data_IF_989754544618
#
_entry.id   IF_989754544618
#
_cell.length_a   1.000
_cell.length_b   1.000
_cell.length_c   1.000
_cell.angle_alpha   90.00
_cell.angle_beta   90.00
_cell.angle_gamma   90.00
#
_symmetry.space_group_name_H-M   'P 1'
#
loop_
_entity.id
_entity.type
_entity.pdbx_description
1 polymer ?
#
# COMPACT_ATOMS: atom_id res chain seq x y z
N UNK A 1 67.99 -45.42 -41.53
CA UNK A 1 67.20 -43.91 -41.10
C UNK A 1 66.01 -43.32 -42.60
N UNK A 2 64.68 -44.12 -42.39
CA UNK A 2 64.19 -43.58 -41.32
C UNK A 2 62.77 -42.48 -41.77
N UNK A 3 62.09 -42.77 -43.11
CA UNK A 3 61.15 -41.99 -43.97
C UNK A 3 59.82 -42.17 -42.87
N UNK A 4 58.91 -41.38 -42.13
CA UNK A 4 57.90 -41.11 -41.88
C UNK A 4 56.94 -41.18 -42.74
N UNK A 5 56.08 -41.31 -43.39
CA UNK A 5 54.93 -41.29 -44.10
C UNK A 5 53.53 -40.66 -43.17
N UNK A 6 53.50 -39.28 -43.19
CA UNK A 6 53.14 -38.62 -41.99
C UNK A 6 51.29 -38.47 -43.89
N UNK A 7 50.39 -39.08 -42.47
CA UNK A 7 48.86 -39.06 -43.15
C UNK A 7 48.32 -38.06 -42.59
N UNK A 8 47.75 -36.74 -43.10
CA UNK A 8 46.82 -35.64 -42.71
C UNK A 8 45.41 -36.19 -42.87
N UNK A 9 44.84 -36.54 -41.74
CA UNK A 9 43.02 -36.87 -41.68
C UNK A 9 43.08 -35.20 -41.74
N UNK A 10 42.06 -34.31 -42.81
CA UNK A 10 41.50 -33.51 -42.76
C UNK A 10 39.74 -33.77 -41.86
N UNK A 11 39.61 -33.79 -40.81
CA UNK A 11 38.35 -33.34 -39.64
C UNK A 11 38.08 -32.06 -40.08
N UNK A 12 36.45 -32.12 -41.06
CA UNK A 12 35.64 -30.83 -41.85
C UNK A 12 34.77 -30.90 -40.38
N UNK A 13 35.09 -30.09 -39.50
CA UNK A 13 34.00 -29.01 -38.20
C UNK A 13 32.82 -28.75 -39.22
N UNK A 14 30.99 -29.71 -38.70
CA UNK A 14 30.48 -29.46 -39.17
C UNK A 14 30.00 -28.59 -38.08
N UNK A 15 29.41 -26.98 -38.23
CA UNK A 15 29.38 -26.00 -37.47
C UNK A 15 27.44 -26.16 -38.09
N UNK A 16 26.63 -26.54 -37.17
CA UNK A 16 24.90 -26.41 -37.62
C UNK A 16 24.77 -25.03 -37.50
N UNK A 17 24.65 -24.16 -37.79
CA UNK A 17 23.72 -23.14 -38.10
C UNK A 17 22.21 -23.59 -37.59
N UNK A 18 22.19 -23.29 -36.53
CA UNK A 18 20.84 -23.18 -35.71
C UNK A 18 19.90 -21.51 -36.33
N UNK A 19 19.23 -21.75 -36.78
CA UNK A 19 18.45 -20.60 -37.53
C UNK A 19 18.43 -19.33 -35.76
N UNK A 20 18.41 -18.37 -36.17
CA UNK A 20 18.00 -17.27 -35.34
C UNK A 20 17.00 -17.60 -35.00
N UNK A 21 16.91 -17.94 -33.44
CA UNK A 21 15.52 -17.77 -32.53
C UNK A 21 14.85 -16.26 -32.55
N UNK A 22 13.51 -15.73 -33.08
CA UNK A 22 12.91 -14.66 -33.34
C UNK A 22 13.07 -14.40 -31.91
N UNK A 23 14.03 -13.23 -31.53
CA UNK A 23 13.58 -12.78 -30.20
C UNK A 23 12.06 -11.61 -30.08
N UNK A 24 10.83 -12.34 -29.88
CA UNK A 24 9.87 -11.62 -29.80
C UNK A 24 10.04 -10.56 -28.39
N UNK A 25 10.74 -9.13 -29.24
CA UNK A 25 11.08 -7.93 -28.05
C UNK A 25 9.35 -7.58 -27.49
N UNK A 26 9.42 -8.28 -26.39
CA UNK A 26 8.70 -7.88 -25.40
C UNK A 26 8.27 -6.30 -25.12
N UNK A 27 7.05 -5.85 -26.11
CA UNK A 27 7.24 -4.09 -26.10
C UNK A 27 6.27 -4.14 -24.54
N UNK A 28 6.12 -4.02 -23.78
CA UNK A 28 5.58 -3.64 -22.56
C UNK A 28 5.58 -2.08 -23.21
N UNK A 29 4.35 -1.28 -22.96
CA UNK A 29 3.57 -0.04 -23.29
C UNK A 29 2.79 0.03 -22.02
N UNK A 30 3.05 1.67 -21.45
CA UNK A 30 2.63 1.90 -20.35
C UNK A 30 1.78 2.81 -20.43
N UNK A 31 0.25 2.71 -20.10
CA UNK A 31 -0.40 3.40 -20.14
C UNK A 31 -1.37 4.22 -18.74
N UNK A 32 -2.34 5.46 -18.74
CA UNK A 32 -2.56 6.15 -17.53
C UNK A 32 -4.15 5.60 -17.85
N UNK A 33 -5.13 4.95 -17.28
CA UNK A 33 -6.38 5.01 -17.37
C UNK A 33 -7.58 6.51 -17.12
N UNK A 34 -8.43 6.80 -17.29
CA UNK A 34 -9.63 7.65 -17.18
C UNK A 34 -9.29 8.35 -16.12
N UNK A 35 -9.24 9.92 -15.79
CA UNK A 35 -9.88 10.21 -14.78
C UNK A 35 -10.17 10.15 -14.15
N UNK A 36 -10.60 10.76 -12.52
CA UNK A 36 -11.91 10.56 -12.02
C UNK A 36 -12.24 11.94 -11.33
N UNK A 37 -13.95 12.15 -11.56
CA UNK A 37 -14.17 13.89 -12.01
C UNK A 37 -14.38 13.78 -10.71
N UNK A 38 -14.37 15.30 -10.32
CA UNK A 38 -15.22 15.96 -8.82
C UNK A 38 -16.13 15.75 -8.81
N UNK A 39 -16.34 15.16 -7.56
CA UNK A 39 -18.39 15.50 -6.76
C UNK A 39 -19.19 16.40 -7.35
N UNK A 40 -20.62 16.40 -7.58
CA UNK A 40 -21.49 17.29 -7.65
C UNK A 40 -21.21 18.44 -7.09
N UNK A 41 -20.64 17.92 -5.58
CA UNK A 41 -20.87 19.18 -4.42
C UNK A 41 -19.56 18.83 -3.96
N UNK A 42 -19.11 20.15 -3.14
CA UNK A 42 -18.08 19.80 -2.41
C UNK A 42 -18.62 20.93 -1.00
N UNK A 43 -17.76 20.46 -0.24
CA UNK A 43 -18.23 20.91 1.06
C UNK A 43 -17.80 22.63 1.44
N UNK A 44 -17.95 23.53 1.89
CA UNK A 44 -17.61 24.97 1.65
C UNK A 44 -17.68 25.78 3.40
N UNK A 45 -16.99 27.11 3.67
CA UNK A 45 -16.97 27.86 4.77
C UNK A 45 -16.65 27.26 6.03
N UNK A 46 -16.00 25.87 5.83
CA UNK A 46 -15.61 25.90 7.42
C UNK A 46 -14.72 26.04 8.13
N UNK A 47 -15.24 26.24 9.52
CA UNK A 47 -13.80 26.94 10.17
C UNK A 47 -12.39 26.77 10.31
N UNK A 48 -11.24 27.48 9.62
CA UNK A 48 -10.09 26.65 10.13
C UNK A 48 -9.52 26.56 8.26
N UNK A 49 -8.73 25.50 8.54
CA UNK A 49 -8.06 24.61 7.40
C UNK A 49 -8.45 23.41 7.20
N UNK A 50 -9.36 23.37 5.81
CA UNK A 50 -10.36 22.01 5.41
C UNK A 50 -9.94 21.96 4.10
N UNK A 51 -9.72 20.85 3.48
CA UNK A 51 -9.68 20.75 2.13
C UNK A 51 -11.17 19.34 1.87
N UNK A 52 -11.20 19.44 0.24
CA UNK A 52 -12.77 18.34 -0.19
C UNK A 52 -11.54 17.53 -1.10
N UNK A 53 -12.01 16.12 -1.35
CA UNK A 53 -11.54 16.48 -2.82
C UNK A 53 -11.78 16.98 -3.98
N UNK A 54 -11.54 16.85 -5.52
CA UNK A 54 -12.17 17.64 -6.59
C UNK A 54 -11.33 16.48 -7.46
N UNK A 55 -11.03 15.56 -7.69
CA UNK A 55 -10.72 14.98 -8.86
C UNK A 55 -9.40 14.58 -8.97
N UNK A 56 -9.20 13.68 -9.93
CA UNK A 56 -7.59 12.77 -9.39
C UNK A 56 -7.45 12.63 -11.11
N UNK A 57 -6.25 12.35 -11.75
CA UNK A 57 -6.01 11.36 -12.55
C UNK A 57 -5.60 10.03 -12.38
N UNK A 58 -6.13 9.05 -13.70
CA UNK A 58 -6.71 7.41 -13.57
C UNK A 58 -5.44 7.05 -12.90
N UNK A 59 -6.15 5.61 -12.54
CA UNK A 59 -4.84 4.61 -11.76
C UNK A 59 -3.89 4.06 -13.81
N UNK A 60 -2.87 3.95 -13.36
CA UNK A 60 -1.91 3.36 -14.25
C UNK A 60 -0.67 2.11 -14.41
N UNK A 61 -0.95 1.41 -15.29
CA UNK A 61 -0.37 0.49 -15.80
C UNK A 61 0.97 0.92 -16.15
N UNK A 62 2.15 0.21 -15.62
CA UNK A 62 3.46 0.78 -15.70
C UNK A 62 4.33 -0.18 -16.46
N UNK A 63 5.69 -0.04 -17.15
CA UNK A 63 6.27 -0.81 -17.66
C UNK A 63 7.31 -0.58 -16.61
N UNK A 64 8.41 -2.06 -15.78
CA UNK A 64 9.33 -2.01 -15.06
C UNK A 64 9.76 -0.41 -15.27
N UNK A 65 10.55 0.10 -14.03
CA UNK A 65 11.08 1.01 -13.87
C UNK A 65 10.58 2.29 -14.68
N UNK A 66 9.95 2.16 -15.19
CA UNK A 66 8.68 3.82 -15.53
C UNK A 66 8.54 4.27 -14.55
N UNK A 67 8.58 5.81 -15.12
CA UNK A 67 8.12 6.55 -14.02
C UNK A 67 7.09 7.62 -15.11
N UNK A 68 5.48 7.86 -14.39
CA UNK A 68 4.67 8.53 -14.60
C UNK A 68 4.09 9.68 -13.61
N UNK A 69 3.18 10.81 -13.85
CA UNK A 69 2.86 11.82 -13.35
C UNK A 69 1.51 11.27 -12.45
N UNK A 70 1.13 11.30 -11.17
CA UNK A 70 -0.18 11.27 -10.74
C UNK A 70 -0.70 12.65 -10.20
N UNK A 71 -2.01 13.20 -10.61
CA UNK A 71 -2.73 14.53 -9.98
C UNK A 71 -4.23 13.85 -9.40
N UNK A 72 -3.74 15.04 -8.15
CA UNK A 72 -5.34 15.14 -7.53
C UNK A 72 -5.66 16.32 -7.12
N UNK A 73 -6.61 16.84 -7.26
CA UNK A 73 -6.86 18.45 -6.71
C UNK A 73 -7.79 17.85 -5.48
N UNK A 74 -7.48 19.02 -4.60
CA UNK A 74 -8.17 19.58 -3.46
C UNK A 74 -8.67 20.86 -3.55
N UNK A 75 -9.88 21.03 -3.33
CA UNK A 75 -10.58 22.26 -3.26
C UNK A 75 -10.39 23.02 -1.96
N UNK A 76 -10.20 23.54 -1.47
CA UNK A 76 -10.14 24.30 -0.10
C UNK A 76 -11.41 25.06 0.60
N UNK A 77 -11.97 24.02 1.50
CA UNK A 77 -13.50 23.68 1.64
C UNK A 77 -13.61 24.80 3.56
N UNK A 78 -12.23 25.15 3.81
CA UNK A 78 -12.30 26.29 4.99
C UNK A 78 -12.17 27.26 4.71
N UNK A 79 -12.37 28.45 5.76
CA UNK A 79 -12.27 29.47 6.04
C UNK A 79 -10.78 29.90 5.84
N UNK A 80 -9.88 29.65 5.79
CA UNK A 80 -8.26 30.06 5.80
C UNK A 80 -7.53 29.54 4.59
N UNK A 81 -6.76 30.11 3.68
CA UNK A 81 -6.44 29.77 2.77
C UNK A 81 -5.17 29.33 2.85
N UNK A 82 -4.40 28.25 1.70
CA UNK A 82 -3.14 27.78 1.96
C UNK A 82 -2.24 28.55 1.78
N UNK A 83 -0.89 28.82 1.95
CA UNK A 83 0.00 29.97 1.24
C UNK A 83 1.64 29.21 1.28
N UNK A 84 1.96 29.04 -0.02
CA UNK A 84 2.87 27.89 -0.26
C UNK A 84 4.79 28.63 0.83
N UNK A 85 5.02 27.85 1.16
CA UNK A 85 6.53 28.34 1.90
C UNK A 85 6.28 28.47 3.27
N UNK A 86 4.95 28.69 3.54
CA UNK A 86 4.61 29.42 5.48
C UNK A 86 4.51 28.03 6.14
N UNK A 87 5.15 27.57 6.99
CA UNK A 87 5.01 26.72 8.20
C UNK A 87 3.95 26.90 8.58
N UNK A 88 3.04 25.85 8.79
CA UNK A 88 1.69 25.83 9.35
C UNK A 88 0.64 26.77 8.46
N UNK A 89 0.59 27.07 7.45
CA UNK A 89 -0.18 27.80 6.17
C UNK A 89 0.13 26.30 5.08
N UNK A 90 0.85 25.88 4.42
CA UNK A 90 1.22 25.44 3.51
C UNK A 90 0.56 23.91 3.24
N UNK A 91 0.05 23.77 2.22
CA UNK A 91 -0.49 22.23 2.05
C UNK A 91 0.43 21.27 1.18
N UNK A 92 0.15 20.16 1.93
CA UNK A 92 1.43 19.23 1.29
C UNK A 92 0.27 17.71 0.97
N UNK A 93 0.59 17.11 0.50
CA UNK A 93 0.57 15.81 0.11
C UNK A 93 1.03 14.93 1.32
N UNK A 94 0.71 13.99 1.54
CA UNK A 94 1.21 12.91 2.72
C UNK A 94 0.76 11.49 2.58
N UNK A 95 2.14 10.40 2.50
CA UNK A 95 1.32 9.31 2.64
C UNK A 95 0.60 8.94 3.91
N UNK A 96 -0.61 7.75 3.45
CA UNK A 96 -1.53 7.92 4.78
C UNK A 96 -2.09 6.86 4.90
N UNK A 97 -2.92 6.17 5.50
CA UNK A 97 -3.04 4.73 5.72
C UNK A 97 -4.19 4.13 4.74
N UNK A 98 -4.55 2.97 4.46
CA UNK A 98 -3.41 1.99 5.11
C UNK A 98 -2.64 1.09 4.50
N UNK A 99 -2.22 1.75 3.08
CA UNK A 99 -0.70 1.46 2.47
C UNK A 99 -0.64 2.98 2.07
N UNK A 100 1.08 3.11 2.06
CA UNK A 100 2.07 2.61 3.19
C UNK A 100 1.55 2.51 4.45
N UNK A 101 0.64 3.41 4.96
CA UNK A 101 0.03 3.79 6.46
C UNK A 101 0.74 5.70 6.72
N UNK A 102 0.32 6.13 7.65
CA UNK A 102 0.76 7.93 7.70
C UNK A 102 1.90 7.63 7.84
N UNK A 103 2.48 8.59 6.98
CA UNK A 103 4.26 9.24 7.01
C UNK A 103 4.62 7.98 6.94
N UNK A 104 4.17 6.78 6.10
CA UNK A 104 5.65 5.86 5.93
C UNK A 104 6.15 6.13 4.08
N UNK A 105 7.10 5.54 4.01
CA UNK A 105 7.54 5.62 2.71
C UNK A 105 7.01 4.22 1.92
N UNK A 106 6.92 4.50 0.56
CA UNK A 106 5.94 3.47 -0.12
C UNK A 106 7.07 3.61 -1.31
N UNK A 107 7.01 2.20 -1.50
CA UNK A 107 7.98 1.32 -2.94
C UNK A 107 7.59 2.18 -4.25
N UNK A 108 6.68 2.86 -4.51
CA UNK A 108 6.44 3.68 -6.06
C UNK A 108 6.78 5.06 -5.77
N UNK A 109 7.59 5.71 -4.72
CA UNK A 109 8.19 6.76 -4.90
C UNK A 109 9.22 7.39 -3.97
N UNK A 110 8.90 7.01 -2.47
CA UNK A 110 9.51 7.03 -1.48
C UNK A 110 10.56 6.13 -0.78
N UNK A 111 11.86 6.12 -0.75
CA UNK A 111 13.02 5.54 -0.77
C UNK A 111 13.28 5.53 0.65
N UNK A 112 13.56 6.40 1.68
CA UNK A 112 13.27 6.67 3.05
C UNK A 112 14.27 7.38 3.36
N UNK A 113 14.39 8.54 2.37
CA UNK A 113 15.27 9.27 2.68
C UNK A 113 14.63 11.24 2.39
N UNK A 114 15.60 12.50 2.72
CA UNK A 114 15.14 13.59 3.07
C UNK A 114 15.15 14.00 1.61
N UNK A 115 14.27 13.42 0.54
CA UNK A 115 13.85 13.68 -0.58
C UNK A 115 14.12 12.56 -1.88
N UNK A 116 13.45 12.03 -2.53
CA UNK A 116 13.61 10.94 -3.53
C UNK A 116 13.92 11.35 -4.34
N UNK A 117 15.29 10.47 -4.71
CA UNK A 117 15.79 11.25 -6.05
C UNK A 117 14.99 10.77 -7.02
N UNK A 118 14.76 9.44 -7.30
CA UNK A 118 13.73 8.74 -8.37
C UNK A 118 12.48 9.34 -8.65
N UNK A 119 12.14 9.97 -7.89
CA UNK A 119 10.55 10.62 -8.08
C UNK A 119 10.28 12.13 -7.70
N UNK A 120 11.76 13.10 -7.40
CA UNK A 120 11.61 14.05 -7.06
C UNK A 120 10.47 14.58 -5.73
N UNK A 121 10.29 13.52 -5.06
CA UNK A 121 9.65 13.46 -3.90
C UNK A 121 9.92 14.58 -2.68
N UNK A 122 9.53 15.44 -2.24
CA UNK A 122 9.74 16.87 -1.31
C UNK A 122 10.16 15.91 -0.18
N UNK A 123 10.17 14.76 0.19
CA UNK A 123 10.54 13.90 1.50
C UNK A 123 9.78 12.51 1.18
N UNK A 124 10.09 11.42 1.78
CA UNK A 124 10.16 10.35 1.54
C UNK A 124 8.27 9.88 1.71
N UNK A 125 8.19 10.72 2.88
CA UNK A 125 6.34 10.80 2.79
C UNK A 125 5.58 11.80 2.29
N UNK A 126 5.91 12.75 1.57
CA UNK A 126 5.62 13.91 1.00
C UNK A 126 5.66 14.21 -0.20
N UNK A 127 4.66 13.50 -1.10
CA UNK A 127 4.99 13.46 -2.98
C UNK A 127 4.65 14.67 -3.30
N UNK A 128 3.72 15.67 -3.03
CA UNK A 128 4.06 17.00 -3.41
C UNK A 128 3.48 17.70 -2.39
N UNK A 129 3.81 19.16 -2.55
CA UNK A 129 3.33 20.59 -1.83
C UNK A 129 2.36 21.28 -3.13
N UNK A 130 1.45 21.91 -2.60
CA UNK A 130 0.56 23.13 -3.30
C UNK A 130 1.65 23.89 -4.59
N UNK A 131 1.09 23.79 -6.01
CA UNK A 131 1.94 24.75 -7.07
C UNK A 131 2.02 25.94 -6.92
N UNK A 132 0.85 26.39 -6.69
CA UNK A 132 0.16 27.98 -6.14
C UNK A 132 0.76 28.69 -4.83
N UNK A 133 1.19 29.78 -5.00
CA UNK A 133 1.53 30.55 -3.70
C UNK A 133 0.54 30.86 -3.03
N UNK A 134 -0.59 30.54 -3.26
CA UNK A 134 -1.92 30.67 -2.55
C UNK A 134 -3.13 30.05 -2.81
N UNK A 135 -3.35 29.60 -2.05
CA UNK A 135 -5.19 28.81 -2.50
C UNK A 135 -6.01 29.18 -1.24
N UNK A 136 -6.97 30.18 -1.36
CA UNK A 136 -7.41 30.72 -1.03
C UNK A 136 -9.09 29.58 -0.69
N UNK A 137 -9.73 30.25 0.33
CA UNK A 137 -11.04 29.45 0.51
C UNK A 137 -12.09 29.70 -1.17
N UNK A 138 -12.65 28.34 -1.10
CA UNK A 138 -13.28 28.14 -2.93
C UNK A 138 -12.38 27.96 -3.54
N UNK A 139 -11.05 27.83 -3.70
CA UNK A 139 -9.98 27.78 -4.63
C UNK A 139 -9.74 26.30 -4.74
N UNK A 140 -9.07 25.97 -6.38
CA UNK A 140 -8.75 24.17 -6.02
C UNK A 140 -7.09 24.54 -6.32
N UNK A 141 -6.73 23.58 -5.78
CA UNK A 141 -5.33 23.04 -5.35
C UNK A 141 -4.86 21.76 -6.56
N UNK A 142 -4.16 21.67 -7.47
CA UNK A 142 -4.04 20.63 -8.38
C UNK A 142 -2.60 20.02 -8.07
N UNK A 143 -2.53 19.10 -7.41
CA UNK A 143 -1.37 18.94 -7.21
C UNK A 143 -0.56 17.44 -8.03
N UNK A 144 0.49 17.52 -7.87
CA UNK A 144 1.25 16.67 -8.86
C UNK A 144 2.41 16.25 -8.50
N UNK A 145 2.85 14.83 -8.29
CA UNK A 145 3.54 13.87 -7.86
C UNK A 145 3.91 12.80 -8.71
N UNK A 146 5.17 12.69 -9.01
CA UNK A 146 5.76 11.32 -10.15
C UNK A 146 5.85 9.87 -9.31
N UNK A 147 5.37 9.17 -9.51
CA UNK A 147 5.86 7.67 -9.09
C UNK A 147 6.33 6.60 -9.88
N UNK A 148 7.27 5.99 -9.59
CA UNK A 148 8.03 5.18 -10.29
C UNK A 148 7.95 3.66 -9.84
N UNK A 149 7.87 3.02 -10.84
CA UNK A 149 7.47 1.76 -11.12
C UNK A 149 8.44 0.89 -10.29
N UNK A 150 8.10 0.12 -9.58
CA UNK A 150 9.29 -1.09 -9.27
C UNK A 150 9.32 -2.21 -10.33
N UNK A 151 10.65 -3.07 -10.26
CA UNK A 151 11.11 -3.92 -11.36
C UNK A 151 10.52 -5.28 -11.13
N UNK A 152 9.65 -5.83 -10.19
CA UNK A 152 8.44 -6.41 -9.94
C UNK A 152 7.82 -6.23 -10.67
N UNK A 153 6.81 -7.07 -11.60
CA UNK A 153 5.36 -7.26 -12.00
C UNK A 153 4.31 -6.95 -10.96
N UNK A 154 3.26 -6.63 -10.60
CA UNK A 154 2.56 -6.45 -9.74
C UNK A 154 1.49 -5.28 -9.69
N UNK A 155 0.63 -5.59 -8.80
CA UNK A 155 -0.15 -4.60 -8.16
C UNK A 155 0.04 -3.63 -6.78
N UNK A 156 0.85 -2.47 -7.33
CA UNK A 156 0.78 -1.62 -5.76
C UNK A 156 -0.18 -0.38 -5.42
N UNK A 157 0.07 0.10 -4.37
CA UNK A 157 -0.70 0.83 -4.13
C UNK A 157 -0.33 1.83 -3.17
N UNK A 158 -0.96 3.40 -2.89
CA UNK A 158 -0.33 4.46 -2.35
C UNK A 158 -1.86 5.37 -2.11
N UNK A 159 -1.65 5.21 -0.53
CA UNK A 159 -3.09 5.93 -0.07
C UNK A 159 -2.03 7.60 -0.14
N UNK A 160 -2.67 8.57 0.12
CA UNK A 160 -2.44 9.65 0.14
C UNK A 160 -3.58 10.45 0.98
N UNK A 161 -3.21 11.87 1.98
CA UNK A 161 -4.12 12.37 2.92
C UNK A 161 -3.18 14.16 2.64
N UNK A 162 -3.97 15.13 2.45
CA UNK A 162 -3.60 16.58 2.03
C UNK A 162 -3.17 16.94 3.94
N UNK A 163 -2.52 17.69 3.88
CA UNK A 163 -2.12 18.17 5.21
C UNK A 163 -1.55 19.36 5.44
N UNK A 164 -1.99 20.00 5.99
CA UNK A 164 -0.87 21.72 6.83
C UNK A 164 -0.02 21.24 7.45
N UNK A 165 1.47 21.56 6.35
CA UNK A 165 2.35 21.39 7.55
C UNK A 165 2.79 21.37 8.60
N UNK A 166 3.10 20.75 9.56
CA UNK A 166 3.21 21.25 11.18
C UNK A 166 2.10 22.31 11.44
N UNK A 167 0.65 21.95 10.99
CA UNK A 167 -0.09 22.55 11.93
C UNK A 167 -0.98 21.29 12.01
N UNK A 168 -1.78 20.51 10.93
CA UNK A 168 -2.53 19.37 11.15
C UNK A 168 -2.54 18.73 9.73
N UNK A 169 -3.23 16.96 10.51
CA UNK A 169 -3.70 16.52 8.60
C UNK A 169 -5.21 17.13 8.07
N UNK A 170 -5.58 17.37 7.16
CA UNK A 170 -6.96 17.27 6.81
C UNK A 170 -7.97 16.25 6.60
N UNK A 171 -9.02 16.55 6.20
CA UNK A 171 -10.08 15.36 5.57
C UNK A 171 -9.28 14.03 5.07
N UNK A 172 -10.01 13.00 5.32
CA UNK A 172 -9.31 11.33 4.62
C UNK A 172 -10.44 11.39 3.57
N UNK A 173 -10.84 11.71 2.51
CA UNK A 173 -11.54 11.19 1.55
C UNK A 173 -11.21 9.83 0.94
N UNK A 174 -10.08 9.35 1.63
CA UNK A 174 -9.99 7.79 1.08
C UNK A 174 -8.92 7.97 -0.27
N UNK A 175 -8.25 8.90 -0.83
CA UNK A 175 -7.44 9.42 -2.03
C UNK A 175 -6.24 8.27 -2.02
N UNK A 176 -6.60 7.32 -3.17
CA UNK A 176 -5.22 6.59 -3.23
C UNK A 176 -5.10 6.24 -4.77
N UNK A 177 -4.21 5.20 -5.02
CA UNK A 177 -3.58 4.97 -6.59
C UNK A 177 -3.30 3.51 -6.53
N UNK A 178 -3.84 2.63 -7.12
CA UNK A 178 -3.28 1.69 -7.77
C UNK A 178 -2.13 1.94 -9.06
N UNK A 179 -1.18 1.04 -8.91
CA UNK A 179 0.63 1.28 -10.06
C UNK A 179 -0.06 -0.39 -10.48
N UNK A 180 -0.21 -0.44 -11.73
CA UNK A 180 -0.30 -2.26 -12.14
C UNK A 180 1.22 -1.98 -12.83
N UNK A 181 2.68 -3.06 -11.86
CA UNK A 181 3.45 -2.55 -13.20
C UNK A 181 3.39 -4.12 -13.90
N UNK A 182 3.27 -4.25 -15.27
CA UNK A 182 3.05 -4.70 -16.09
C UNK A 182 4.02 -6.04 -16.48
N UNK A 183 3.96 -7.19 -16.89
CA UNK A 183 4.96 -8.13 -17.17
C UNK A 183 5.57 -7.58 -18.36
N UNK A 184 6.81 -8.22 -18.82
CA UNK A 184 7.19 -8.12 -20.18
C UNK A 184 6.75 -7.84 -21.16
N UNK A 185 6.20 -8.73 -21.37
CA UNK A 185 5.42 -8.71 -22.84
C UNK A 185 3.40 -7.55 -22.69
N UNK A 186 3.88 -7.15 -21.56
CA UNK A 186 2.97 -5.88 -21.44
C UNK A 186 1.92 -6.51 -21.22
N UNK A 187 1.86 -7.83 -20.40
CA UNK A 187 0.28 -8.15 -20.21
C UNK A 187 0.24 -7.76 -18.48
N UNK A 188 -1.16 -7.45 -18.07
CA UNK A 188 -1.29 -7.51 -16.48
C UNK A 188 -0.68 -8.70 -16.00
N UNK A 189 -0.18 -8.54 -14.74
CA UNK A 189 0.48 -9.70 -14.05
C UNK A 189 -0.60 -10.24 -13.46
N UNK A 190 -0.61 -11.19 -12.43
CA UNK A 190 -1.93 -12.49 -12.22
C UNK A 190 -2.22 -11.47 -10.94
N UNK A 191 -3.32 -11.22 -10.50
CA UNK A 191 -3.84 -10.68 -9.55
C UNK A 191 -3.30 -11.78 -8.28
N UNK A 192 -2.90 -10.38 -7.17
CA UNK A 192 -2.22 -11.57 -6.10
C UNK A 192 -3.52 -12.35 -5.64
N UNK A 193 -2.70 -13.75 -5.35
CA UNK A 193 -4.07 -14.92 -4.66
C UNK A 193 -4.92 -14.47 -3.87
N UNK A 194 -5.95 -13.97 -4.25
CA UNK A 194 -6.91 -13.47 -3.46
C UNK A 194 -7.38 -13.85 -2.13
N UNK A 195 -6.40 -12.96 -1.25
CA UNK A 195 -6.35 -13.42 0.61
C UNK A 195 -7.95 -12.53 0.91
N UNK A 196 -8.80 -14.10 0.30
CA UNK A 196 -10.11 -13.90 1.18
C UNK A 196 -10.65 -13.09 2.26
N UNK A 197 -10.39 -12.03 2.08
CA UNK A 197 -11.07 -10.74 3.08
C UNK A 197 -12.17 -11.65 3.77
N UNK A 198 -12.32 -12.23 4.93
CA UNK A 198 -13.70 -12.57 5.50
C UNK A 198 -14.02 -11.93 6.77
N UNK A 199 -15.44 -11.46 6.74
CA UNK A 199 -16.05 -10.78 7.75
C UNK A 199 -16.36 -11.90 9.09
N UNK A 200 -16.13 -11.58 10.35
CA UNK A 200 -16.36 -12.76 11.14
C UNK A 200 -16.58 -12.17 12.97
N UNK A 201 -17.44 -12.27 13.20
CA UNK A 201 -17.46 -12.27 14.81
C UNK A 201 -16.84 -12.81 15.53
N UNK A 202 -15.77 -12.07 16.53
CA UNK A 202 -14.66 -11.93 16.97
C UNK A 202 -15.05 -11.70 18.80
N UNK A 203 -14.72 -12.30 19.61
CA UNK A 203 -14.47 -11.69 20.90
C UNK A 203 -13.61 -11.93 21.18
N UNK A 204 -13.33 -11.57 23.01
CA UNK A 204 -11.79 -11.47 23.95
C UNK A 204 -12.00 -12.43 25.02
N UNK A 205 -10.66 -13.14 25.74
CA UNK A 205 -10.55 -13.67 26.66
C UNK A 205 -11.06 -12.46 27.85
N UNK A 206 -12.07 -13.45 28.65
CA UNK A 206 -11.93 -12.41 30.03
C UNK A 206 -11.22 -12.67 31.46
N UNK A 207 -10.82 -11.76 32.28
CA UNK A 207 -9.61 -11.89 32.92
C UNK A 207 -9.38 -12.95 33.84
N UNK A 208 -10.70 -13.72 33.77
CA UNK A 208 -10.43 -14.78 34.78
C UNK A 208 -9.37 -16.11 34.15
N UNK A 209 -8.96 -15.45 32.82
CA UNK A 209 -8.06 -17.07 32.77
C UNK A 209 -6.86 -16.74 32.70
N UNK A 210 -6.17 -15.62 32.85
CA UNK A 210 -4.55 -15.23 32.92
C UNK A 210 -4.12 -15.70 34.27
N UNK A 211 -2.78 -16.16 33.63
CA UNK A 211 -1.65 -16.92 34.40
C UNK A 211 -2.01 -18.62 33.75
N UNK A 212 -2.94 -18.85 33.23
CA UNK A 212 -3.50 -20.31 32.87
C UNK A 212 -2.57 -20.64 31.08
N UNK A 213 -1.52 -21.95 31.08
CA UNK A 213 -1.22 -21.89 29.78
C UNK A 213 -2.32 -22.11 28.53
N UNK A 214 -2.39 -21.57 27.94
CA UNK A 214 -3.41 -22.05 25.81
C UNK A 214 -2.87 -23.46 25.56
N UNK A 215 -4.00 -23.61 25.17
CA UNK A 215 -3.47 -24.86 24.10
C UNK A 215 -2.20 -24.59 23.07
N UNK A 216 -1.54 -23.44 22.70
CA UNK A 216 -0.60 -23.81 22.25
C UNK A 216 0.76 -23.21 23.04
N UNK A 217 0.63 -23.99 24.40
CA UNK A 217 1.76 -23.58 25.22
C UNK A 217 2.07 -22.32 25.71
N UNK A 218 1.36 -21.30 25.57
CA UNK A 218 1.88 -19.79 26.05
C UNK A 218 1.31 -19.77 27.11
N UNK A 219 1.73 -19.18 28.28
CA UNK A 219 1.20 -18.22 29.32
C UNK A 219 0.22 -17.18 29.17
N UNK A 220 -1.01 -17.23 29.28
CA UNK A 220 -2.20 -16.04 29.14
C UNK A 220 -1.87 -15.12 30.11
N UNK A 221 -1.27 -13.79 29.63
CA UNK A 221 -1.18 -12.32 30.07
C UNK A 221 -2.08 -11.11 29.49
N UNK A 222 -2.09 -10.24 30.27
CA UNK A 222 -2.59 -9.05 29.97
C UNK A 222 -1.78 -8.63 28.52
N UNK A 223 -0.69 -8.86 28.90
CA UNK A 223 0.40 -8.18 27.55
C UNK A 223 0.65 -9.38 26.33
N UNK A 224 0.24 -10.74 26.20
CA UNK A 224 0.18 -11.40 25.41
C UNK A 224 -0.73 -11.09 24.11
N UNK A 225 0.27 -10.53 23.00
CA UNK A 225 -0.53 -10.76 21.69
C UNK A 225 -1.06 -12.17 21.19
N UNK A 226 -2.06 -11.94 20.40
CA UNK A 226 -2.26 -12.85 20.11
C UNK A 226 -4.11 -14.04 19.80
N UNK A 227 -4.06 -14.20 19.50
CA UNK A 227 -5.90 -14.90 18.81
C UNK A 227 -6.10 -16.86 19.32
N UNK A 228 -7.14 -16.35 19.35
CA UNK A 228 -7.70 -18.26 19.20
C UNK A 228 -8.36 -18.25 18.28
N UNK A 229 -7.74 -19.64 18.05
CA UNK A 229 -8.82 -20.07 16.20
C UNK A 229 -8.62 -22.09 16.46
N UNK A 230 -10.04 -22.38 16.07
CA UNK A 230 -10.00 -23.64 16.31
C UNK A 230 -9.56 -24.53 15.15
N UNK A 231 -9.39 -24.49 13.79
CA UNK A 231 -8.06 -25.22 13.55
C UNK A 231 -6.95 -24.82 12.99
N UNK A 232 -6.61 -23.51 12.84
CA UNK A 232 -5.67 -22.55 12.37
C UNK A 232 -3.98 -23.41 13.25
N UNK A 233 -3.31 -23.80 12.79
CA UNK A 233 -1.77 -24.34 13.82
C UNK A 233 -1.23 -22.64 14.09
N UNK A 234 -0.92 -23.61 15.76
CA UNK A 234 -0.37 -22.37 16.77
C UNK A 234 0.67 -21.57 16.04
N UNK A 235 0.47 -20.55 16.32
CA UNK A 235 1.62 -19.82 15.23
C UNK A 235 1.58 -18.99 14.64
N UNK A 236 0.52 -19.67 13.50
CA UNK A 236 -0.02 -18.69 11.99
C UNK A 236 -0.39 -17.72 12.74
N UNK A 237 0.47 -16.49 11.44
CA UNK A 237 -0.26 -15.46 11.97
C UNK A 237 -1.64 -15.01 11.03
N UNK A 238 -2.52 -14.04 11.52
CA UNK A 238 -3.61 -13.78 11.00
C UNK A 238 -3.72 -12.25 11.12
N UNK A 239 -3.96 -11.42 9.89
CA UNK A 239 -4.43 -10.16 9.76
C UNK A 239 -5.58 -9.59 10.37
N UNK A 240 -6.16 -9.67 11.20
CA UNK A 240 -7.14 -8.61 11.75
C UNK A 240 -7.67 -7.39 11.23
N UNK A 241 -8.98 -7.08 11.02
CA UNK A 241 -8.89 -5.76 10.56
C UNK A 241 -10.53 -4.97 10.81
N UNK A 242 -10.47 -4.04 12.09
CA UNK A 242 -11.59 -3.42 12.69
C UNK A 242 -11.21 -1.96 12.64
N UNK A 243 -12.45 -1.19 12.76
CA UNK A 243 -12.78 0.21 12.74
C UNK A 243 -11.79 1.07 12.15
N UNK A 244 -11.30 0.92 10.67
CA UNK A 244 -10.03 1.43 10.00
C UNK A 244 -8.41 0.89 11.07
N UNK A 245 -8.75 0.34 11.84
CA UNK A 245 -7.20 -0.33 12.61
C UNK A 245 -7.09 -1.96 12.24
N UNK A 246 -5.77 -2.07 11.85
CA UNK A 246 -5.33 -3.38 11.79
C UNK A 246 -3.74 -3.83 12.58
N UNK A 247 -3.94 -5.12 12.53
CA UNK A 247 -3.03 -5.77 13.70
C UNK A 247 -2.53 -7.08 13.03
N UNK A 248 -1.36 -7.62 12.99
CA UNK A 248 -1.45 -8.82 12.52
C UNK A 248 -0.57 -9.75 13.88
N UNK A 249 -1.29 -10.75 13.94
CA UNK A 249 -0.99 -11.62 15.87
C UNK A 249 -1.20 -13.21 15.56
N UNK A 250 -0.09 -13.65 16.13
CA UNK A 250 -0.31 -15.33 16.16
C UNK A 250 -1.49 -15.92 16.76
N UNK A 251 -1.89 -17.15 16.01
CA UNK A 251 -2.64 -18.12 16.88
C UNK A 251 -1.85 -18.32 17.99
N UNK A 252 -2.46 -18.23 19.02
CA UNK A 252 -1.83 -18.60 20.49
C UNK A 252 -2.73 -19.61 21.40
N UNK A 253 -4.07 -19.71 20.82
CA UNK A 253 -4.75 -20.69 21.53
C UNK A 253 -6.07 -21.19 20.62
N UNK A 254 -6.64 -22.60 21.49
CA UNK A 254 -8.05 -22.62 20.74
C UNK A 254 -8.87 -22.08 21.51
N UNK A 255 -10.51 -22.61 19.81
CA UNK A 255 -11.06 -21.81 20.52
C UNK A 255 -11.50 -20.95 19.42
N UNK A 256 -12.88 -20.29 19.49
CA UNK A 256 -13.70 -20.13 20.57
C UNK A 256 -14.63 -21.53 20.29
N UNK A 257 -15.31 -22.00 21.05
CA UNK A 257 -16.47 -23.17 20.90
C UNK A 257 -17.36 -23.07 20.84
N UNK A 258 -17.52 -21.57 20.44
CA UNK A 258 -19.40 -21.10 20.79
C UNK A 258 -19.51 -20.63 18.81
N UNK A 259 -20.39 -21.22 18.65
CA UNK A 259 -20.91 -20.68 17.34
C UNK A 259 -21.54 -19.27 17.25
N UNK A 260 -20.91 -19.25 15.44
CA UNK A 260 -20.95 -17.75 15.22
C UNK A 260 -19.94 -16.74 15.54
N UNK A 261 -18.66 -17.26 16.43
CA UNK A 261 -17.82 -16.62 16.71
C UNK A 261 -16.54 -17.21 15.96
N UNK A 262 -15.36 -16.37 15.51
CA UNK A 262 -14.48 -17.19 14.82
C UNK A 262 -13.05 -16.46 15.18
N UNK A 263 -13.35 -15.55 16.29
CA UNK A 263 -11.72 -15.30 17.40
C UNK A 263 -12.24 -15.48 18.85
N UNK A 264 -11.13 -15.60 19.86
CA UNK A 264 -11.06 -15.06 21.01
C UNK A 264 -9.84 -14.05 20.63
N UNK A 265 -9.95 -12.70 20.86
CA UNK A 265 -8.94 -11.61 20.69
C UNK A 265 -8.36 -12.10 22.20
N UNK A 266 -6.67 -11.99 22.50
CA UNK A 266 -6.10 -11.36 23.53
C UNK A 266 -6.52 -10.12 24.17
N UNK A 267 -6.46 -9.77 25.61
CA UNK A 267 -6.30 -8.62 25.51
C UNK A 267 -5.63 -7.22 25.11
N UNK A 268 -4.13 -7.86 25.04
CA UNK A 268 -3.89 -6.41 24.36
C UNK A 268 -4.06 -6.57 22.93
N UNK A 269 -4.55 -7.70 21.94
CA UNK A 269 -4.97 -7.44 20.51
C UNK A 269 -6.01 -6.85 20.20
N UNK A 270 -7.32 -7.26 21.42
CA UNK A 270 -8.13 -5.95 21.41
C UNK A 270 -7.87 -4.71 21.73
N UNK A 271 -6.86 -4.56 22.62
CA UNK A 271 -6.35 -3.19 22.61
C UNK A 271 -6.56 -2.34 21.86
N UNK A 272 -5.44 -2.85 21.04
CA UNK A 272 -4.69 -2.61 19.97
C UNK A 272 -5.81 -2.72 18.67
N UNK A 273 -6.76 -3.47 18.41
CA UNK A 273 -7.71 -3.17 17.44
C UNK A 273 -8.44 -2.07 17.91
N UNK A 274 -9.02 -1.57 19.45
CA UNK A 274 -9.85 -1.12 19.61
C UNK A 274 -11.68 -1.69 19.29
N UNK A 275 -11.23 -3.08 19.28
CA UNK A 275 -12.58 -3.67 19.49
C UNK A 275 -13.08 -3.84 20.76
N UNK A 276 -14.38 -3.35 21.02
CA UNK A 276 -15.09 -3.39 22.27
C UNK A 276 -15.17 -5.46 23.10
N UNK A 277 -16.08 -5.68 23.82
CA UNK A 277 -16.33 -7.00 23.82
C UNK A 277 -16.58 -8.31 23.43
N UNK A 278 -17.64 -7.85 22.04
CA UNK A 278 -17.71 -8.51 21.31
C UNK A 278 -17.32 -7.50 19.20
N UNK A 279 -17.02 -8.00 18.55
CA UNK A 279 -16.82 -7.14 17.22
C UNK A 279 -17.08 -8.07 16.06
N UNK A 280 -17.56 -7.13 14.98
CA UNK A 280 -17.23 -8.22 13.56
C UNK A 280 -16.43 -7.17 13.13
N UNK A 281 -15.47 -8.12 12.83
CA UNK A 281 -14.13 -7.90 12.30
C UNK A 281 -13.79 -8.20 10.46
N UNK A 282 -12.64 -7.96 9.83
CA UNK A 282 -12.69 -8.73 8.58
C UNK A 282 -10.71 -9.01 8.97
N UNK A 283 -10.53 -10.49 8.48
CA UNK A 283 -9.32 -10.87 8.59
C UNK A 283 -9.02 -11.65 7.38
N UNK A 284 -7.21 -11.77 7.49
CA UNK A 284 -7.15 -12.17 6.46
C UNK A 284 -5.87 -13.33 7.01
N UNK A 285 -5.64 -14.59 6.11
CA UNK A 285 -4.47 -15.45 6.54
C UNK A 285 -3.35 -14.92 5.78
#
# INVERSE_FOLDING_TARGET
MGTVRSALLASALLVALLPPVPSRAATCTSSIGPGIPPPAQTPSGLPGFHAAWYGQSGYMSLCAGASATATVAFYNSGSRGWVAGRMGEAAYLGTSDPEPGQDRASVLGGDGTNGSPATAWTRFNRPAVQPAAYVGPNQIAWFQFAVRAPDVPGTYRIALRPLIEGAQWLEDYGVFWYVTVLNPDGTAPAPPAATSTTTVVASYFGPGLYGNRTACGQTLTTTLQGVAHRTLPCGSAVRLSYAGRSVTVPVVDRGPNVAGREFDLTYATKIALGCPDICVLSWTR
#
